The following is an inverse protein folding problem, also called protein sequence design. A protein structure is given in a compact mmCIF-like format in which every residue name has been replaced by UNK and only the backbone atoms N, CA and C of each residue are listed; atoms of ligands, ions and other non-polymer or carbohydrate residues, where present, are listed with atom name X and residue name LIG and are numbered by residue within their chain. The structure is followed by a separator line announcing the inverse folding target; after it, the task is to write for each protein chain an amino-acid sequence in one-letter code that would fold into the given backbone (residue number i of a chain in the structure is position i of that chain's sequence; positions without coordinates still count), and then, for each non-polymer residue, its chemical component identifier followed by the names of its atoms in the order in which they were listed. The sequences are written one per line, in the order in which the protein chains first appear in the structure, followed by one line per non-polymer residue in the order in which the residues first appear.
data_IF_758860626098
#
_entry.id   IF_758860626098
#
_cell.length_a   1.000
_cell.length_b   1.000
_cell.length_c   1.000
_cell.angle_alpha   90.00
_cell.angle_beta   90.00
_cell.angle_gamma   90.00
#
_symmetry.space_group_name_H-M   'P 1'
#
loop_
_entity.id
_entity.type
_entity.pdbx_description
1 polymer ?
#
# COMPACT_ATOMS: atom_id res chain seq x y z
N UNK A 1 -13.89 -13.81 -39.00
CA UNK A 1 -12.98 -13.66 -38.03
C UNK A 1 -13.16 -12.57 -37.24
N UNK A 2 -14.55 -12.61 -37.31
CA UNK A 2 -14.46 -11.02 -35.89
C UNK A 2 -15.33 -10.87 -34.32
N UNK A 3 -14.87 -12.38 -33.84
CA UNK A 3 -15.90 -12.62 -33.03
C UNK A 3 -14.95 -11.93 -31.57
N UNK A 4 -13.38 -12.17 -31.50
CA UNK A 4 -12.67 -12.29 -30.11
C UNK A 4 -12.25 -10.74 -30.19
N UNK A 5 -12.30 -10.15 -30.67
CA UNK A 5 -11.90 -8.68 -30.48
C UNK A 5 -13.31 -8.10 -29.64
N UNK A 6 -14.61 -8.30 -30.06
CA UNK A 6 -15.66 -7.77 -28.95
C UNK A 6 -15.66 -8.26 -27.59
N UNK A 7 -15.30 -9.44 -27.25
CA UNK A 7 -15.78 -9.80 -26.14
C UNK A 7 -14.56 -8.96 -24.92
N UNK A 8 -13.23 -8.91 -25.38
CA UNK A 8 -13.14 -7.85 -24.51
C UNK A 8 -12.79 -6.65 -24.08
N UNK A 9 -14.06 -5.94 -24.66
CA UNK A 9 -14.44 -5.19 -24.44
C UNK A 9 -15.48 -4.57 -23.58
N UNK A 10 -15.91 -5.48 -23.17
CA UNK A 10 -17.24 -5.74 -21.98
C UNK A 10 -16.62 -6.30 -21.12
N UNK A 11 -15.22 -6.90 -21.15
CA UNK A 11 -14.56 -7.10 -19.63
C UNK A 11 -14.27 -6.00 -19.05
N UNK A 12 -14.49 -4.68 -19.12
CA UNK A 12 -14.01 -3.75 -18.29
C UNK A 12 -14.09 -3.34 -17.42
N UNK A 13 -13.60 -3.32 -16.09
CA UNK A 13 -14.57 -2.79 -14.82
C UNK A 13 -13.57 -2.34 -14.11
N UNK A 14 -14.08 -1.19 -13.62
CA UNK A 14 -13.24 0.13 -12.85
C UNK A 14 -13.47 -0.54 -11.41
N UNK A 15 -11.99 -0.75 -10.75
CA UNK A 15 -11.80 -0.44 -9.59
C UNK A 15 -11.71 0.63 -8.63
N UNK A 16 -12.15 1.19 -7.90
CA UNK A 16 -11.78 2.37 -6.77
C UNK A 16 -11.32 1.93 -5.32
N UNK A 17 -10.17 2.03 -5.12
CA UNK A 17 -9.99 2.77 -3.77
C UNK A 17 -10.76 3.45 -2.61
N UNK A 18 -10.82 3.10 -1.95
CA UNK A 18 -11.50 4.39 -0.97
C UNK A 18 -10.85 4.79 -0.12
N UNK A 19 -9.01 4.09 0.09
CA UNK A 19 -8.55 4.68 1.04
C UNK A 19 -7.48 5.64 0.41
N UNK A 20 -7.22 5.24 -1.27
CA UNK A 20 -6.34 6.51 -1.54
C UNK A 20 -6.60 7.33 -2.89
N UNK A 21 -8.01 6.95 -2.96
CA UNK A 21 -8.90 7.34 -4.36
C UNK A 21 -8.05 6.68 -5.41
N UNK A 22 -7.33 5.94 -5.39
CA UNK A 22 -6.89 5.21 -7.35
C UNK A 22 -7.56 4.50 -7.67
N UNK A 23 -8.06 4.95 -8.91
CA UNK A 23 -8.70 3.89 -10.29
C UNK A 23 -7.92 3.16 -10.84
N UNK A 24 -8.36 1.93 -10.58
CA UNK A 24 -7.61 0.71 -12.16
C UNK A 24 -8.58 0.38 -12.96
N UNK A 25 -8.67 0.10 -14.24
CA UNK A 25 -9.44 -0.17 -15.24
C UNK A 25 -8.57 -2.06 -15.18
N UNK A 26 -9.64 -2.97 -14.51
CA UNK A 26 -8.50 -4.38 -15.14
C UNK A 26 -9.82 -5.25 -16.03
N UNK A 27 -9.32 -5.88 -16.49
CA UNK A 27 -10.20 -6.97 -17.00
C UNK A 27 -10.73 -8.09 -15.75
N UNK A 28 -12.21 -8.41 -15.65
CA UNK A 28 -12.77 -8.86 -14.73
C UNK A 28 -13.44 -10.57 -15.46
N UNK A 29 -13.53 -11.22 -14.58
CA UNK A 29 -14.34 -12.33 -15.05
C UNK A 29 -15.76 -12.03 -14.85
N UNK A 30 -16.20 -11.76 -13.79
CA UNK A 30 -17.77 -10.64 -13.27
C UNK A 30 -18.08 -9.73 -13.95
N UNK A 31 -18.92 -9.49 -14.89
CA UNK A 31 -19.38 -7.94 -15.08
C UNK A 31 -20.74 -7.69 -13.68
N UNK A 32 -21.15 -8.38 -13.02
CA UNK A 32 -22.14 -7.75 -12.26
C UNK A 32 -22.18 -6.36 -11.74
N UNK A 33 -21.02 -5.70 -11.92
CA UNK A 33 -20.65 -4.18 -11.03
C UNK A 33 -19.75 -3.73 -12.16
N UNK A 34 -19.92 -2.37 -12.99
CA UNK A 34 -19.22 -1.64 -13.93
C UNK A 34 -17.97 -1.12 -12.44
N UNK A 35 -17.97 -0.75 -11.41
CA UNK A 35 -17.45 -0.54 -10.68
C UNK A 35 -17.51 -0.90 -9.07
N UNK A 36 -16.31 -1.44 -8.76
CA UNK A 36 -15.90 -2.04 -7.46
C UNK A 36 -15.12 -1.60 -6.86
N UNK A 37 -15.48 -1.15 -5.71
CA UNK A 37 -14.83 -0.63 -4.33
C UNK A 37 -13.83 -1.48 -3.97
N UNK A 38 -12.84 -0.94 -3.47
CA UNK A 38 -11.58 -1.52 -3.20
C UNK A 38 -10.84 -1.01 -1.55
N UNK A 39 -10.75 -1.57 -0.64
CA UNK A 39 -10.60 -1.41 0.49
C UNK A 39 -8.90 -0.91 0.55
N UNK A 40 -8.23 -1.76 -0.06
CA UNK A 40 -6.48 -1.45 -0.01
C UNK A 40 -6.47 -1.67 -1.01
N UNK A 41 -4.91 -0.38 -1.93
CA UNK A 41 -4.63 -0.76 -3.61
C UNK A 41 -3.30 -1.31 -3.05
N UNK A 42 -2.60 -1.04 -3.90
CA UNK A 42 -0.60 -1.23 -4.10
C UNK A 42 -0.39 -0.27 -3.91
N UNK A 43 -1.01 1.19 -3.65
CA UNK A 43 -0.74 2.65 -3.27
C UNK A 43 -0.84 2.59 -1.48
N UNK A 44 -1.68 1.49 -1.13
CA UNK A 44 -1.89 2.14 0.34
C UNK A 44 -1.30 1.32 0.75
N UNK A 45 -0.80 -0.52 0.91
CA UNK A 45 -0.42 -1.42 0.94
C UNK A 45 1.13 -0.92 1.67
N UNK A 46 1.45 -1.06 3.07
CA UNK A 46 2.70 -0.64 3.59
C UNK A 46 3.80 -1.54 2.94
N UNK A 47 3.42 -3.06 2.91
CA UNK A 47 4.40 -3.89 1.36
C UNK A 47 4.76 -2.84 0.52
N UNK A 48 4.27 -2.34 -0.16
CA UNK A 48 4.89 -1.41 -1.72
C UNK A 48 4.89 -0.22 -1.64
N UNK A 49 5.08 0.66 -0.08
CA UNK A 49 5.34 1.73 -0.01
C UNK A 49 6.70 1.90 0.56
N UNK A 50 7.23 0.69 -0.05
CA UNK A 50 8.63 0.74 0.88
C UNK A 50 8.97 0.64 2.75
N UNK A 51 8.05 0.94 3.42
CA UNK A 51 8.09 1.29 4.56
C UNK A 51 8.48 -0.22 5.14
N UNK A 52 9.69 -0.70 4.22
CA UNK A 52 10.07 -1.64 5.65
C UNK A 52 9.87 -1.38 7.52
N UNK A 53 9.15 -2.05 8.19
CA UNK A 53 8.76 -1.94 9.03
C UNK A 53 9.57 -1.25 10.39
N UNK A 54 9.62 0.17 10.32
CA UNK A 54 10.73 0.71 10.69
C UNK A 54 10.84 0.10 11.88
N UNK A 55 12.46 -0.45 12.11
CA UNK A 55 12.94 -1.07 13.00
C UNK A 55 12.32 -0.18 14.30
N UNK A 56 11.09 -0.58 14.82
CA UNK A 56 10.52 -0.39 15.86
C UNK A 56 11.25 -1.52 17.15
N UNK A 57 12.52 -1.94 17.52
CA UNK A 57 12.96 -2.56 17.97
C UNK A 57 14.19 -1.58 19.16
N UNK A 58 13.90 -0.57 18.74
CA UNK A 58 14.97 0.21 19.31
C UNK A 58 15.05 0.31 20.92
N UNK A 59 14.22 -0.45 21.27
CA UNK A 59 14.05 -0.69 22.79
C UNK A 59 15.84 -0.54 24.08
N UNK A 60 16.05 -1.63 23.79
CA UNK A 60 18.27 -1.30 24.31
C UNK A 60 18.62 -0.31 23.55
N UNK A 61 18.82 -0.13 22.25
CA UNK A 61 19.57 1.35 21.71
C UNK A 61 18.68 2.62 21.91
N UNK A 62 17.72 2.71 22.20
CA UNK A 62 17.11 4.02 22.61
C UNK A 62 17.62 4.17 24.28
N UNK A 63 17.48 3.19 25.13
CA UNK A 63 18.14 3.12 26.15
C UNK A 63 19.58 3.33 26.49
N UNK A 64 20.11 2.76 25.84
CA UNK A 64 21.67 2.98 25.35
C UNK A 64 22.03 4.76 25.22
N UNK A 65 21.37 5.02 24.11
CA UNK A 65 21.17 6.70 23.55
C UNK A 65 21.24 7.78 24.76
N UNK A 66 19.96 7.37 25.63
CA UNK A 66 19.77 7.76 26.40
C UNK A 66 20.66 8.60 27.73
N UNK A 67 21.01 6.80 27.98
CA UNK A 67 22.32 6.73 29.15
C UNK A 67 23.72 7.63 28.49
N UNK A 68 23.87 7.97 27.12
CA UNK A 68 25.49 8.39 26.64
C UNK A 68 25.14 9.81 26.79
N UNK A 69 23.95 9.73 26.27
CA UNK A 69 23.12 11.49 26.05
C UNK A 69 23.39 12.27 27.42
N UNK A 70 23.25 11.69 28.51
CA UNK A 70 23.00 11.61 30.04
C UNK A 70 24.78 11.94 30.63
N UNK A 71 25.47 10.81 30.15
CA UNK A 71 26.83 11.20 30.60
C UNK A 71 27.95 12.02 29.88
N UNK A 72 27.85 11.92 28.40
CA UNK A 72 27.86 13.19 28.15
C UNK A 72 27.36 14.49 28.33
N UNK A 73 26.62 15.18 29.18
CA UNK A 73 26.68 15.78 30.14
C UNK A 73 26.95 16.07 31.43
N UNK A 74 27.82 15.38 31.65
CA UNK A 74 28.34 15.12 33.39
C UNK A 74 29.75 15.39 32.88
N UNK A 75 30.34 15.29 31.50
CA UNK A 75 31.46 15.61 31.59
C UNK A 75 32.36 17.04 31.14
N UNK A 76 31.32 18.67 31.51
CA UNK A 76 31.47 19.67 30.76
C UNK A 76 31.34 19.97 32.97
#
# INVERSE_FOLDING_TARGET
MSSSKKDLANKLVTYSCNSCGSTYKLFSGDLSQKTVPLDICAACHPFYLGKLASESTLGLAEKLKDKFSSGRKNIK
#
